data_IF_148637947117
#
_entry.id   IF_148637947117
#
_cell.length_a   1.000
_cell.length_b   1.000
_cell.length_c   1.000
_cell.angle_alpha   90.00
_cell.angle_beta   90.00
_cell.angle_gamma   90.00
#
_symmetry.space_group_name_H-M   'P 1'
#
loop_
_entity.id
_entity.type
_entity.pdbx_description
1 polymer ?
#
# COMPACT_ATOMS: atom_id res chain seq x y z
N UNK A 1 -72.86 30.58 13.31
CA UNK A 1 -71.79 30.27 14.12
C UNK A 1 -70.49 29.99 12.65
N UNK A 2 -70.55 30.84 11.64
CA UNK A 2 -69.15 32.00 11.62
C UNK A 2 -68.01 31.42 10.86
N UNK A 3 -67.50 31.28 9.95
CA UNK A 3 -67.97 32.50 8.76
C UNK A 3 -66.64 32.39 7.27
N UNK A 4 -67.50 32.85 6.54
CA UNK A 4 -66.94 33.50 5.14
C UNK A 4 -65.94 32.64 4.45
N UNK A 5 -65.66 32.11 3.15
CA UNK A 5 -65.72 33.46 1.65
C UNK A 5 -64.22 33.97 1.73
N UNK A 6 -63.51 33.36 0.60
CA UNK A 6 -64.25 33.28 -0.91
C UNK A 6 -62.34 34.24 -1.58
N UNK A 7 -62.20 33.83 -3.08
CA UNK A 7 -61.08 34.59 -3.82
C UNK A 7 -60.39 32.92 -4.73
N UNK A 8 -60.81 33.03 -6.26
CA UNK A 8 -60.10 32.49 -6.58
C UNK A 8 -59.49 33.63 -8.10
N UNK A 9 -58.65 33.26 -8.85
CA UNK A 9 -58.33 33.73 -10.26
C UNK A 9 -56.72 34.04 -10.00
N UNK A 10 -56.00 33.34 -10.65
CA UNK A 10 -55.39 34.30 -12.14
C UNK A 10 -53.70 34.46 -12.43
N UNK A 11 -52.94 34.08 -12.80
CA UNK A 11 -52.02 34.34 -13.27
C UNK A 11 -50.32 34.64 -13.47
N UNK A 12 -49.59 33.94 -14.02
CA UNK A 12 -48.81 34.87 -14.65
C UNK A 12 -47.15 34.68 -14.55
N UNK A 13 -46.21 34.15 -14.97
CA UNK A 13 -44.63 35.08 -14.97
C UNK A 13 -44.18 34.07 -13.84
N UNK A 14 -42.53 33.33 -14.80
CA UNK A 14 -41.96 33.58 -15.56
C UNK A 14 -40.16 33.41 -15.33
N UNK A 15 -39.10 32.84 -16.16
CA UNK A 15 -38.15 32.58 -15.71
C UNK A 15 -37.58 31.77 -14.82
N UNK A 16 -36.30 30.83 -15.47
CA UNK A 16 -35.47 30.81 -16.16
C UNK A 16 -34.40 29.90 -14.86
N UNK A 17 -33.71 29.04 -14.99
CA UNK A 17 -32.78 28.88 -16.37
C UNK A 17 -31.44 28.99 -15.81
N UNK A 18 -30.93 27.78 -15.92
CA UNK A 18 -29.36 27.81 -15.69
C UNK A 18 -28.62 26.53 -14.71
N UNK A 19 -29.00 25.04 -15.56
CA UNK A 19 -27.79 24.77 -16.43
C UNK A 19 -26.40 25.16 -15.49
N UNK A 20 -25.49 23.62 -15.20
CA UNK A 20 -24.51 23.82 -13.98
C UNK A 20 -23.62 22.32 -14.14
N UNK A 21 -23.61 21.72 -15.82
CA UNK A 21 -22.92 20.77 -15.67
C UNK A 21 -21.55 21.92 -16.29
N UNK A 22 -20.60 21.27 -15.21
CA UNK A 22 -19.19 21.66 -15.37
C UNK A 22 -18.07 20.46 -15.29
N UNK A 23 -17.88 19.06 -16.47
CA UNK A 23 -16.64 18.34 -16.24
C UNK A 23 -15.78 18.97 -15.79
N UNK A 24 -14.58 18.63 -15.76
CA UNK A 24 -13.16 18.95 -15.68
C UNK A 24 -12.59 19.00 -14.50
N UNK A 25 -11.32 18.05 -14.09
CA UNK A 25 -10.34 17.68 -14.71
C UNK A 25 -9.68 16.87 -14.26
N UNK A 26 -9.83 15.52 -14.58
CA UNK A 26 -8.02 14.72 -14.01
C UNK A 26 -7.01 15.16 -14.80
N UNK A 27 -5.79 15.65 -13.88
CA UNK A 27 -4.15 15.38 -14.21
C UNK A 27 -3.88 14.47 -13.00
N UNK A 28 -3.00 13.31 -13.14
CA UNK A 28 -2.41 12.98 -12.31
C UNK A 28 -0.95 13.40 -13.53
N UNK A 29 -0.64 14.72 -12.75
CA UNK A 29 0.54 14.94 -13.99
C UNK A 29 1.39 16.01 -13.10
N UNK A 30 2.49 15.79 -12.67
CA UNK A 30 3.50 16.84 -11.71
C UNK A 30 4.22 16.03 -10.73
N UNK A 31 5.59 14.83 -11.39
CA UNK A 31 6.72 15.87 -10.54
C UNK A 31 7.52 15.26 -9.71
N UNK A 32 8.39 14.94 -9.44
CA UNK A 32 9.23 14.08 -8.49
C UNK A 32 9.34 15.41 -7.12
N UNK A 33 8.83 14.24 -5.95
CA UNK A 33 8.24 14.44 -4.79
C UNK A 33 8.39 13.23 -4.06
N UNK A 34 9.19 13.06 -3.29
CA UNK A 34 9.13 11.75 -2.08
C UNK A 34 8.35 11.07 -1.37
N UNK A 35 7.77 9.86 -1.72
CA UNK A 35 6.44 9.38 -0.68
C UNK A 35 7.15 9.72 0.35
N UNK A 36 6.08 10.12 1.06
CA UNK A 36 5.72 10.32 2.80
C UNK A 36 4.38 9.89 3.10
N UNK A 37 4.26 8.92 3.27
CA UNK A 37 3.15 8.28 3.91
C UNK A 37 3.11 9.07 6.36
N UNK A 38 2.14 9.96 6.49
CA UNK A 38 2.30 10.31 7.13
C UNK A 38 1.59 9.32 8.49
N UNK A 39 2.69 8.90 9.37
CA UNK A 39 2.87 8.03 10.33
C UNK A 39 1.56 8.54 11.61
N UNK A 40 1.26 7.39 11.82
CA UNK A 40 0.27 7.53 13.08
C UNK A 40 1.17 6.82 14.22
N UNK A 41 0.98 7.90 15.38
CA UNK A 41 1.87 7.39 16.71
C UNK A 41 1.48 5.57 17.43
N UNK A 42 2.50 4.99 17.25
CA UNK A 42 2.26 3.61 18.05
C UNK A 42 3.88 3.20 18.37
N UNK A 43 4.06 3.05 19.32
CA UNK A 43 5.60 2.60 19.47
C UNK A 43 6.23 0.70 19.09
N UNK A 44 6.62 1.29 18.24
CA UNK A 44 7.63 0.39 17.16
C UNK A 44 8.96 1.01 16.19
N UNK A 45 10.05 0.01 16.35
CA UNK A 45 10.93 1.31 15.83
C UNK A 45 11.50 0.67 14.69
N UNK A 46 11.29 2.19 13.66
CA UNK A 46 11.35 2.47 12.87
C UNK A 46 12.51 2.57 11.86
N UNK A 47 12.93 1.60 11.15
CA UNK A 47 13.95 1.87 10.28
C UNK A 47 14.21 2.70 9.00
N UNK A 48 14.50 3.61 8.71
CA UNK A 48 14.25 4.30 7.37
C UNK A 48 15.50 4.02 6.29
N UNK A 49 15.36 3.70 5.81
CA UNK A 49 16.83 3.62 4.55
C UNK A 49 16.43 4.82 3.17
N UNK A 50 17.40 5.21 3.62
CA UNK A 50 16.95 6.72 2.18
C UNK A 50 18.05 6.18 1.02
N UNK A 51 17.87 6.10 -0.14
CA UNK A 51 18.31 5.67 -1.79
C UNK A 51 19.13 7.17 -2.41
N UNK A 52 20.15 6.97 -3.04
CA UNK A 52 20.46 7.93 -4.06
C UNK A 52 19.19 8.40 -4.60
N UNK A 53 19.09 9.60 -4.77
CA UNK A 53 17.76 9.96 -5.25
C UNK A 53 16.79 10.80 -3.69
N UNK A 54 17.04 10.84 -3.11
CA UNK A 54 16.81 11.59 -1.80
C UNK A 54 15.54 11.29 -0.75
N UNK A 55 14.92 10.19 -1.50
CA UNK A 55 14.02 9.39 -0.90
C UNK A 55 13.96 7.69 -0.32
N UNK A 56 13.45 7.83 0.79
CA UNK A 56 13.08 6.73 1.28
C UNK A 56 12.39 5.24 0.81
N UNK A 57 13.30 4.66 0.69
CA UNK A 57 13.23 3.39 -0.59
C UNK A 57 12.96 2.22 0.29
N UNK A 58 13.15 2.32 1.44
CA UNK A 58 13.37 0.43 2.41
C UNK A 58 12.77 1.39 3.42
N UNK A 59 11.17 1.02 4.13
CA UNK A 59 11.16 1.05 5.48
C UNK A 59 11.42 -0.64 6.35
N UNK A 60 11.91 -0.40 7.11
CA UNK A 60 12.03 -1.57 8.33
C UNK A 60 10.97 -1.80 9.48
N UNK A 61 9.98 -2.89 9.75
CA UNK A 61 9.27 -2.19 10.67
C UNK A 61 9.43 -3.62 11.30
N UNK A 62 10.03 -3.41 12.62
CA UNK A 62 10.71 -4.43 13.53
C UNK A 62 9.25 -3.94 14.74
N UNK A 63 9.45 -4.96 15.44
CA UNK A 63 8.35 -4.98 16.78
C UNK A 63 7.67 -6.41 17.16
N UNK A 64 6.90 -6.56 18.04
CA UNK A 64 6.49 -7.31 18.83
C UNK A 64 5.04 -8.00 17.83
N UNK A 65 4.83 -9.24 17.71
CA UNK A 65 4.25 -10.20 16.79
C UNK A 65 2.69 -9.49 16.75
N UNK A 66 1.77 -9.10 17.98
CA UNK A 66 1.12 -8.59 17.78
C UNK A 66 0.71 -6.51 17.94
N UNK A 67 1.79 -6.21 17.34
CA UNK A 67 1.60 -4.59 17.18
C UNK A 67 1.26 -4.13 16.05
N UNK A 68 0.27 -5.01 15.19
CA UNK A 68 -0.10 -4.58 14.19
C UNK A 68 0.75 -4.61 12.50
N UNK A 69 1.95 -4.67 12.91
CA UNK A 69 2.77 -4.93 11.69
C UNK A 69 2.51 -5.45 10.35
N UNK A 70 1.74 -6.64 10.45
CA UNK A 70 1.15 -7.32 9.15
C UNK A 70 0.20 -6.48 8.65
N UNK A 71 -0.92 -6.11 10.02
CA UNK A 71 -2.21 -4.98 9.47
C UNK A 71 -1.45 -4.01 8.35
N UNK A 72 -0.79 -2.86 9.57
CA UNK A 72 0.05 -1.92 8.43
C UNK A 72 0.43 -2.04 6.96
N UNK A 73 1.42 -3.28 6.64
CA UNK A 73 1.70 -3.46 5.56
C UNK A 73 0.51 -4.31 4.55
N UNK A 74 -0.27 -4.72 5.07
CA UNK A 74 -1.38 -5.32 4.32
C UNK A 74 -2.60 -3.91 4.11
N UNK A 75 -2.60 -3.14 4.69
CA UNK A 75 -3.26 -1.93 4.59
C UNK A 75 -2.37 -0.82 3.40
N UNK A 76 -1.15 -0.72 3.42
CA UNK A 76 -0.52 0.11 2.62
C UNK A 76 -0.46 -0.22 1.26
N UNK A 77 -0.09 -1.97 1.24
CA UNK A 77 -0.81 -2.91 -0.15
C UNK A 77 -1.74 -2.76 -0.39
N UNK A 78 -2.89 -2.48 0.26
CA UNK A 78 -4.50 -2.49 -0.42
C UNK A 78 -4.75 -1.09 -0.67
N UNK A 79 -4.35 0.19 0.04
CA UNK A 79 -4.43 1.32 -0.32
C UNK A 79 -4.14 1.86 -1.79
N UNK A 80 -2.34 1.01 -2.01
CA UNK A 80 -2.30 0.99 -3.42
C UNK A 80 -2.82 0.53 -4.32
N UNK A 81 -3.32 -0.86 -4.30
CA UNK A 81 -4.29 -1.29 -5.17
C UNK A 81 -5.69 -0.97 -5.66
N UNK A 82 -6.48 -0.17 -4.62
CA UNK A 82 -7.39 0.78 -4.49
C UNK A 82 -7.43 2.07 -5.38
N UNK A 83 -5.66 2.51 -4.80
CA UNK A 83 -5.82 4.09 -5.92
C UNK A 83 -5.94 3.97 -7.59
N UNK A 84 -4.88 2.82 -7.80
CA UNK A 84 -4.43 2.29 -9.27
C UNK A 84 -5.75 1.69 -10.00
N UNK A 85 -6.69 0.81 -9.25
CA UNK A 85 -7.93 0.51 -9.74
C UNK A 85 -8.88 1.49 -10.38
N UNK A 86 -8.63 3.22 -9.77
CA UNK A 86 -9.40 4.00 -9.32
C UNK A 86 -10.41 4.22 -8.39
N UNK A 87 -11.18 3.29 -7.38
CA UNK A 87 -11.78 3.71 -6.12
C UNK A 87 -10.85 4.78 -5.41
N UNK A 88 -12.24 5.00 -4.86
CA UNK A 88 -11.79 5.65 -3.33
C UNK A 88 -10.99 5.31 -2.94
N UNK A 89 -9.59 5.99 -1.90
CA UNK A 89 -8.92 5.07 -0.63
C UNK A 89 -9.70 5.58 0.35
N UNK A 90 -9.49 4.85 1.74
CA UNK A 90 -9.69 5.31 2.95
C UNK A 90 -8.88 6.24 3.57
N UNK A 91 -8.56 7.43 3.21
CA UNK A 91 -7.36 8.64 3.52
C UNK A 91 -7.88 9.54 3.19
N UNK A 92 -7.83 10.79 4.37
CA UNK A 92 -7.87 12.02 4.28
C UNK A 92 -7.00 12.58 3.09
N UNK A 93 -5.82 11.82 2.58
CA UNK A 93 -5.22 12.27 1.16
C UNK A 93 -4.22 11.19 1.09
N UNK A 94 -4.05 11.28 -0.62
CA UNK A 94 -2.69 9.94 -0.64
C UNK A 94 -2.41 10.37 -2.07
N UNK A 95 -0.73 10.61 -1.68
CA UNK A 95 0.03 11.19 -2.93
C UNK A 95 0.75 9.50 -3.08
N UNK A 96 0.45 9.13 -4.25
CA UNK A 96 1.28 7.91 -4.77
C UNK A 96 1.79 8.13 -6.01
N UNK A 97 3.12 7.31 -6.47
CA UNK A 97 3.32 7.34 -7.83
C UNK A 97 3.03 5.61 -7.96
N UNK A 98 2.69 5.42 -9.42
CA UNK A 98 1.76 4.57 -10.00
C UNK A 98 3.16 3.10 -10.33
N UNK A 99 3.02 2.14 -9.40
CA UNK A 99 3.72 0.74 -9.27
C UNK A 99 3.26 -0.10 -10.78
N UNK A 100 4.22 -0.51 -11.33
CA UNK A 100 4.11 -1.49 -12.27
C UNK A 100 3.46 -2.69 -11.62
N UNK A 101 3.87 -3.47 -10.21
CA UNK A 101 3.70 -4.32 -9.43
C UNK A 101 3.74 -3.87 -8.45
N UNK A 102 2.72 -4.85 -7.68
CA UNK A 102 2.33 -5.30 -6.02
C UNK A 102 2.74 -6.35 -5.32
N UNK A 103 4.23 -6.79 -5.00
CA UNK A 103 4.43 -8.05 -4.82
C UNK A 103 4.21 -8.49 -3.00
N UNK A 104 3.74 -9.19 -2.83
CA UNK A 104 3.72 -9.41 -1.35
C UNK A 104 4.31 -11.23 -0.88
N UNK A 105 5.05 -11.27 -0.27
CA UNK A 105 5.41 -12.61 0.75
C UNK A 105 5.13 -11.93 2.60
N UNK A 106 3.52 -12.64 2.11
CA UNK A 106 2.70 -12.59 3.87
C UNK A 106 2.89 -13.75 4.60
N UNK A 107 3.37 -14.23 5.56
CA UNK A 107 3.23 -15.43 6.16
C UNK A 107 1.60 -15.86 6.77
N UNK A 108 1.27 -17.02 6.97
CA UNK A 108 1.56 -18.13 6.27
C UNK A 108 0.18 -18.80 5.69
N UNK A 109 0.44 -19.70 4.83
CA UNK A 109 -1.29 -20.31 4.48
C UNK A 109 -0.81 -22.08 3.92
N UNK A 110 -0.84 -22.68 4.75
CA UNK A 110 -0.39 -24.04 4.44
C UNK A 110 -1.08 -24.80 3.39
N UNK A 111 0.11 -25.30 2.68
CA UNK A 111 -0.16 -26.64 1.27
C UNK A 111 0.60 -27.37 1.84
N UNK A 112 -0.01 -28.65 2.66
CA UNK A 112 0.94 -29.85 2.97
C UNK A 112 0.49 -31.20 1.71
N UNK A 113 0.17 -30.53 0.71
CA UNK A 113 -0.22 -31.60 -0.25
C UNK A 113 0.62 -31.47 -1.23
N UNK A 114 1.91 -30.99 -1.34
CA UNK A 114 3.18 -30.85 -2.52
C UNK A 114 4.13 -32.29 -2.29
N UNK A 115 4.27 -32.35 -1.04
CA UNK A 115 5.46 -33.55 -0.69
C UNK A 115 6.72 -32.16 -0.98
N UNK A 116 6.69 -30.57 -0.77
CA UNK A 116 7.33 -29.48 -0.53
C UNK A 116 7.87 -29.12 0.69
N UNK A 117 8.74 -28.80 1.34
CA UNK A 117 8.94 -28.39 2.33
C UNK A 117 8.61 -26.82 2.46
N UNK A 118 7.57 -26.62 3.40
CA UNK A 118 7.07 -24.56 3.76
C UNK A 118 7.98 -23.96 3.27
N UNK A 119 9.56 -24.34 3.69
CA UNK A 119 10.65 -23.35 3.33
C UNK A 119 11.03 -23.09 1.63
N UNK A 120 11.04 -24.61 1.11
CA UNK A 120 11.23 -24.54 -0.58
C UNK A 120 10.42 -23.88 -1.17
N UNK A 121 9.18 -24.08 -0.96
CA UNK A 121 7.98 -23.18 -1.52
C UNK A 121 7.98 -21.54 -0.99
N UNK A 122 8.53 -20.86 0.07
CA UNK A 122 8.62 -20.02 0.66
C UNK A 122 9.96 -18.98 -0.20
N UNK A 123 11.21 -19.91 -0.15
CA UNK A 123 12.43 -19.29 -1.18
C UNK A 123 11.70 -19.34 -2.73
N UNK A 124 11.07 -20.38 -3.16
CA UNK A 124 10.54 -20.37 -4.57
C UNK A 124 9.86 -19.53 -5.07
N UNK A 125 8.55 -18.93 -3.74
CA UNK A 125 8.08 -17.52 -4.49
C UNK A 125 8.64 -16.30 -4.05
N UNK A 126 9.77 -16.13 -2.85
CA UNK A 126 10.62 -14.99 -3.23
C UNK A 126 11.74 -15.09 -3.98
N UNK A 127 12.12 -15.89 -4.81
CA UNK A 127 13.13 -15.96 -5.92
C UNK A 127 12.14 -15.25 -7.47
N UNK A 128 10.64 -15.81 -7.20
CA UNK A 128 10.46 -15.29 -8.84
C UNK A 128 9.56 -14.15 -8.29
N UNK A 129 9.42 -13.54 -7.13
CA UNK A 129 9.08 -12.18 -6.26
C UNK A 129 10.41 -11.60 -7.14
N UNK A 130 11.67 -11.81 -6.62
CA UNK A 130 12.94 -11.09 -6.81
C UNK A 130 12.94 -10.66 -8.17
N UNK A 131 12.49 -11.77 -9.30
CA UNK A 131 12.67 -11.46 -10.77
C UNK A 131 11.78 -10.97 -11.46
N UNK A 132 11.01 -10.54 -10.47
CA UNK A 132 9.60 -9.93 -11.17
C UNK A 132 9.67 -8.27 -11.21
N UNK A 133 10.23 -8.16 -9.56
CA UNK A 133 10.33 -6.97 -9.16
C UNK A 133 11.27 -5.79 -10.06
N UNK A 134 10.53 -4.64 -10.17
CA UNK A 134 11.32 -3.44 -11.34
C UNK A 134 11.56 -2.65 -10.12
N UNK A 135 12.30 -1.46 -10.75
CA UNK A 135 12.58 0.06 -9.34
C UNK A 135 11.43 0.68 -9.30
N UNK A 136 10.24 0.36 -10.11
CA UNK A 136 8.55 0.72 -9.96
C UNK A 136 8.00 -0.07 -9.05
N UNK A 137 8.67 -1.28 -8.49
CA UNK A 137 7.47 -2.17 -7.74
C UNK A 137 7.18 -1.95 -5.93
N UNK A 138 5.90 -2.03 -5.92
CA UNK A 138 5.97 -1.72 -4.30
C UNK A 138 5.90 -3.42 -4.03
N UNK A 139 7.45 -3.95 -2.89
CA UNK A 139 7.74 -5.24 -2.72
C UNK A 139 7.24 -5.07 -0.89
N UNK A 140 6.63 -5.99 -0.62
CA UNK A 140 6.23 -6.24 1.15
C UNK A 140 6.34 -8.12 1.62
N UNK A 141 7.27 -7.72 2.20
CA UNK A 141 8.20 -9.11 2.79
C UNK A 141 7.39 -8.94 4.00
N UNK A 142 6.98 -10.25 4.66
CA UNK A 142 6.90 -10.10 5.90
C UNK A 142 6.91 -12.11 6.58
N UNK A 143 7.83 -11.71 7.69
CA UNK A 143 8.65 -12.72 8.15
C UNK A 143 9.08 -14.02 7.67
N UNK A 144 9.67 -13.29 6.32
CA UNK A 144 10.65 -13.80 5.76
C UNK A 144 12.12 -14.83 6.43
N UNK A 145 12.55 -16.01 5.80
CA UNK A 145 13.57 -16.90 6.65
C UNK A 145 12.85 -17.60 7.83
N UNK A 146 11.65 -17.27 8.20
CA UNK A 146 11.43 -17.97 9.81
C UNK A 146 11.02 -19.47 9.28
N UNK A 147 11.09 -20.02 8.21
CA UNK A 147 11.00 -21.70 8.28
C UNK A 147 12.11 -22.28 8.70
N UNK A 148 13.46 -21.82 8.70
CA UNK A 148 14.66 -22.44 8.93
C UNK A 148 15.44 -21.81 10.38
N UNK A 149 16.58 -22.51 10.55
CA UNK A 149 17.47 -22.15 11.49
C UNK A 149 17.84 -20.73 11.44
N UNK A 150 17.81 -20.09 12.54
CA UNK A 150 17.55 -18.79 12.65
C UNK A 150 18.95 -18.05 11.89
N UNK A 151 20.14 -18.45 12.29
CA UNK A 151 21.07 -17.82 11.37
C UNK A 151 20.78 -17.68 9.82
N UNK A 152 20.81 -19.18 9.33
CA UNK A 152 20.56 -19.10 8.12
C UNK A 152 18.93 -17.98 7.52
N UNK A 153 18.66 -18.03 8.37
CA UNK A 153 16.94 -16.87 8.40
C UNK A 153 17.49 -15.57 8.13
N UNK A 154 18.13 -15.42 9.21
CA UNK A 154 18.71 -14.22 9.52
C UNK A 154 19.74 -13.54 7.94
N UNK A 155 20.50 -14.87 7.63
CA UNK A 155 21.20 -14.52 6.37
C UNK A 155 20.34 -14.33 4.82
N UNK A 156 19.03 -15.35 4.86
CA UNK A 156 18.39 -15.12 3.58
C UNK A 156 17.75 -13.65 3.64
N UNK A 157 17.36 -13.13 5.21
CA UNK A 157 16.66 -12.43 5.59
C UNK A 157 16.99 -11.11 4.87
N UNK A 158 18.56 -11.25 5.70
CA UNK A 158 19.65 -9.59 5.32
C UNK A 158 20.32 -9.62 3.67
N UNK A 159 19.73 -10.69 2.98
CA UNK A 159 20.48 -10.97 1.43
C UNK A 159 19.75 -10.37 0.90
N UNK A 160 18.26 -10.75 0.97
CA UNK A 160 17.07 -10.72 0.02
C UNK A 160 16.50 -8.60 0.08
N UNK A 161 16.75 -8.24 1.39
CA UNK A 161 16.51 -6.95 1.46
C UNK A 161 17.89 -6.78 1.33
N UNK A 162 19.09 -6.50 1.00
CA UNK A 162 20.22 -5.97 0.52
C UNK A 162 19.95 -6.37 -1.04
N UNK A 163 19.34 -7.09 -1.55
CA UNK A 163 19.39 -7.80 -3.16
C UNK A 163 18.41 -5.89 -3.51
N UNK A 164 16.94 -6.41 -2.77
CA UNK A 164 16.44 -5.14 -3.31
C UNK A 164 16.16 -3.61 -2.45
N UNK A 165 17.23 -3.61 -2.19
CA UNK A 165 17.88 -2.16 -2.16
C UNK A 165 18.91 -1.84 -3.09
N UNK A 166 19.56 -2.78 -3.39
CA UNK A 166 20.90 -1.81 -3.99
C UNK A 166 20.86 -2.13 -5.35
N UNK A 167 20.37 -3.46 -5.88
CA UNK A 167 19.94 -4.05 -7.05
C UNK A 167 18.47 -3.52 -7.71
N UNK A 168 17.60 -4.30 -7.24
CA UNK A 168 16.53 -3.74 -7.43
C UNK A 168 15.99 -2.17 -7.55
N UNK A 169 16.48 -1.79 -6.22
CA UNK A 169 16.04 -0.59 -5.86
C UNK A 169 14.27 0.11 -5.83
N UNK A 170 13.45 -1.16 -5.60
CA UNK A 170 12.65 -0.69 -5.04
C UNK A 170 11.63 -0.47 -4.06
N UNK A 171 10.06 -0.16 -3.73
CA UNK A 171 9.84 0.21 -2.83
C UNK A 171 10.00 -0.67 -2.05
N UNK A 172 10.29 -0.70 -0.67
CA UNK A 172 10.63 -1.86 0.12
C UNK A 172 9.58 -1.83 1.44
N UNK A 173 8.77 -3.01 2.04
CA UNK A 173 7.93 -2.50 3.45
C UNK A 173 8.84 -4.30 3.67
N UNK A 174 9.61 -3.89 4.62
CA UNK A 174 10.56 -5.37 5.41
C UNK A 174 9.96 -5.99 6.54
N UNK A 175 9.11 -6.58 7.35
CA UNK A 175 8.52 -6.99 8.55
C UNK A 175 9.36 -8.36 8.91
N UNK A 176 10.48 -7.83 9.76
CA UNK A 176 11.59 -9.41 10.61
C UNK A 176 11.52 -8.81 12.21
N UNK A 177 11.82 -10.20 12.58
CA UNK A 177 12.01 -9.75 13.69
C UNK A 177 13.28 -10.51 14.40
N UNK A 178 14.35 -10.24 13.12
CA UNK A 178 15.49 -10.83 13.09
C UNK A 178 16.27 -8.75 13.39
N UNK A 179 17.11 -8.49 14.52
CA UNK A 179 17.79 -7.38 15.24
C UNK A 179 18.43 -7.20 13.73
#
# INVERSE_FOLDING_TARGET
>A
LDGRGGGGGGGGGGGGGGRGRRPHRHPNRGAGGGNSTGGGSGGGGEGETRGEGGGVRCLVVTGPNMGGKSCYTRTVALLVVMAQIGSYVPAESLHLTVFDGVFTRMGASDNILLGRSTFFEEMYDTAHLLAAATPRSLVVLDELGRGTATHDGVAVAGAVLHYLMYHTRCLTLFVTHYP
#
